data_IF_748062490480
#
_entry.id   IF_748062490480
#
_cell.length_a   1.000
_cell.length_b   1.000
_cell.length_c   1.000
_cell.angle_alpha   90.00
_cell.angle_beta   90.00
_cell.angle_gamma   90.00
#
_symmetry.space_group_name_H-M   'P 1'
#
loop_
_entity.id
_entity.type
_entity.pdbx_description
1 polymer ?
#
# COMPACT_ATOMS: atom_id res chain seq x y z
N UNK A 1 -5.05 7.35 -14.06
CA UNK A 1 -4.02 8.18 -13.55
C UNK A 1 -5.24 8.78 -12.63
N UNK A 2 -4.77 8.68 -11.38
CA UNK A 2 -5.56 8.84 -9.95
C UNK A 2 -5.55 10.28 -9.43
N UNK A 3 -5.38 11.39 -10.49
CA UNK A 3 -5.74 12.79 -9.80
C UNK A 3 -7.19 13.31 -10.27
N UNK A 4 -7.86 12.41 -11.19
CA UNK A 4 -9.02 12.80 -11.76
C UNK A 4 -10.36 12.70 -10.52
N UNK A 5 -9.80 12.13 -9.20
CA UNK A 5 -11.08 11.86 -8.48
C UNK A 5 -10.12 12.99 -7.08
N UNK A 6 -9.59 13.81 -7.38
CA UNK A 6 -8.40 14.43 -6.22
C UNK A 6 -9.51 15.66 -5.24
N UNK A 7 -10.69 16.23 -5.91
CA UNK A 7 -11.79 16.71 -5.36
C UNK A 7 -13.01 16.11 -5.10
N UNK A 8 -12.61 15.01 -5.30
CA UNK A 8 -13.96 13.74 -5.12
C UNK A 8 -13.86 13.05 -3.90
N UNK A 9 -14.65 13.16 -2.36
CA UNK A 9 -14.09 12.31 -1.47
C UNK A 9 -14.08 10.36 -1.76
N UNK A 10 -14.53 10.56 -2.48
CA UNK A 10 -14.76 8.72 -3.16
C UNK A 10 -13.35 8.31 -3.95
N UNK A 11 -12.54 9.60 -4.20
CA UNK A 11 -11.07 9.09 -4.51
C UNK A 11 -10.24 8.89 -3.31
N UNK A 12 -10.08 9.01 -2.15
CA UNK A 12 -9.66 8.55 -1.39
C UNK A 12 -10.68 7.97 -0.26
N UNK A 13 -9.85 7.01 0.43
CA UNK A 13 -10.74 5.52 1.57
C UNK A 13 -9.38 4.83 2.27
N UNK A 14 -9.66 5.79 3.83
CA UNK A 14 -8.74 5.28 4.93
C UNK A 14 -9.23 3.34 4.85
N UNK A 15 -7.75 2.71 5.01
CA UNK A 15 -7.52 1.33 5.64
C UNK A 15 -7.77 1.70 6.65
N UNK A 16 -6.99 1.75 7.57
CA UNK A 16 -6.44 2.12 8.80
C UNK A 16 -5.18 3.88 9.25
N UNK A 17 -6.43 4.19 9.55
CA UNK A 17 -5.76 5.79 9.70
C UNK A 17 -5.73 5.51 11.73
N UNK A 18 -5.80 4.70 12.32
CA UNK A 18 -5.82 4.46 13.46
C UNK A 18 -4.58 3.52 14.64
N UNK A 19 -3.63 3.17 13.73
CA UNK A 19 -2.42 2.37 14.93
C UNK A 19 -1.58 3.33 14.94
N UNK A 20 -2.37 4.16 16.46
CA UNK A 20 -1.64 4.70 16.99
C UNK A 20 -0.57 4.39 17.66
N UNK A 21 -0.40 3.34 18.21
CA UNK A 21 0.03 2.18 18.96
C UNK A 21 1.68 2.15 17.87
N UNK A 22 1.37 1.84 16.82
CA UNK A 22 1.89 1.77 15.66
C UNK A 22 2.78 3.08 14.79
N UNK A 23 2.04 4.35 15.09
CA UNK A 23 2.11 5.40 13.88
C UNK A 23 2.23 4.76 12.87
N UNK A 24 1.99 4.17 12.16
CA UNK A 24 0.80 3.56 10.92
C UNK A 24 0.12 4.15 10.32
N UNK A 25 -0.28 4.64 8.78
CA UNK A 25 -1.51 4.81 8.29
C UNK A 25 -1.59 4.40 7.04
N UNK A 26 -2.55 3.65 6.62
CA UNK A 26 -2.82 3.64 5.15
C UNK A 26 -3.62 3.87 4.69
N UNK A 27 -3.80 4.03 3.59
CA UNK A 27 -5.24 4.54 2.28
C UNK A 27 -5.27 4.26 0.96
N UNK A 28 -6.10 3.98 0.50
CA UNK A 28 -6.73 3.88 -0.71
C UNK A 28 -6.45 5.34 -1.66
N UNK A 29 -5.88 5.90 -2.54
CA UNK A 29 -6.37 6.75 -3.34
C UNK A 29 -6.82 5.96 -5.15
N UNK A 30 -8.36 6.39 -5.17
CA UNK A 30 -8.70 5.83 -6.40
C UNK A 30 -9.08 6.38 -7.62
N UNK A 31 -8.85 6.59 -8.58
CA UNK A 31 -9.31 6.85 -10.26
C UNK A 31 -10.60 6.59 -10.49
N UNK A 32 -10.62 6.51 -12.08
CA UNK A 32 -12.20 6.62 -12.45
C UNK A 32 -12.38 5.13 -12.71
N UNK A 33 -11.52 4.31 -12.47
CA UNK A 33 -11.69 2.67 -12.81
C UNK A 33 -11.19 1.80 -11.56
N UNK A 34 -11.83 0.77 -11.40
CA UNK A 34 -11.95 0.01 -9.84
C UNK A 34 -10.78 -0.43 -9.68
N UNK A 35 -9.69 -0.31 -10.99
CA UNK A 35 -8.09 -1.14 -11.19
C UNK A 35 -7.37 0.67 -10.81
N UNK A 36 -7.47 1.59 -10.99
CA UNK A 36 -6.68 2.58 -11.35
C UNK A 36 -6.68 3.18 -9.01
N UNK A 37 -6.26 2.02 -8.52
CA UNK A 37 -6.02 2.15 -7.31
C UNK A 37 -4.63 2.07 -6.58
N UNK A 38 -4.38 2.99 -5.60
CA UNK A 38 -2.95 2.93 -5.49
C UNK A 38 -2.91 2.94 -3.77
N UNK A 39 -2.42 1.54 -3.19
CA UNK A 39 -2.24 1.47 -1.79
C UNK A 39 -0.99 2.22 -1.28
N UNK A 40 -1.90 3.37 0.06
CA UNK A 40 -0.36 4.09 0.68
C UNK A 40 -0.23 3.63 1.47
N UNK A 41 0.86 3.46 2.06
CA UNK A 41 1.22 2.96 3.54
C UNK A 41 2.09 3.92 3.92
N UNK A 42 2.43 4.52 5.40
CA UNK A 42 3.55 5.32 6.26
C UNK A 42 3.64 4.84 7.27
N UNK A 43 5.17 4.61 7.32
CA UNK A 43 5.75 4.25 8.76
C UNK A 43 6.08 5.44 9.24
N UNK A 44 5.66 6.22 10.15
CA UNK A 44 6.29 7.15 11.17
C UNK A 44 7.37 7.06 11.98
N UNK A 45 7.50 5.74 11.99
CA UNK A 45 8.41 5.47 13.44
C UNK A 45 10.34 4.74 12.55
N UNK A 46 11.03 5.20 13.49
CA UNK A 46 12.23 4.36 13.63
C UNK A 46 12.43 3.12 13.25
N UNK A 47 11.53 2.02 13.51
CA UNK A 47 11.38 0.58 13.56
C UNK A 47 10.47 0.16 12.30
N UNK A 48 11.33 -0.56 11.88
CA UNK A 48 11.31 -1.25 10.76
C UNK A 48 9.41 -2.72 11.38
N UNK A 49 8.80 -2.78 10.33
CA UNK A 49 7.78 -3.57 10.79
C UNK A 49 7.79 -4.36 9.77
N UNK A 50 7.83 -5.53 10.45
CA UNK A 50 7.58 -6.88 9.62
C UNK A 50 6.30 -7.92 9.23
N UNK A 51 6.01 -8.62 8.43
CA UNK A 51 4.59 -9.09 8.30
C UNK A 51 3.29 -8.26 8.93
N UNK A 52 3.41 -7.05 8.55
CA UNK A 52 2.60 -5.92 8.69
C UNK A 52 1.15 -6.06 7.69
N UNK A 53 0.32 -6.58 8.17
CA UNK A 53 -0.82 -6.91 7.28
C UNK A 53 -1.98 -5.61 7.34
N UNK A 54 -2.08 -5.73 5.93
CA UNK A 54 -2.97 -4.16 4.65
C UNK A 54 -4.18 -5.03 4.45
N UNK A 55 -5.19 -4.82 4.75
CA UNK A 55 -6.14 -5.34 3.84
C UNK A 55 -6.62 -4.51 2.19
N UNK A 56 -6.85 -5.38 1.60
CA UNK A 56 -6.82 -4.44 0.40
C UNK A 56 -8.12 -5.16 -0.81
N UNK A 57 -8.51 -4.13 -1.77
CA UNK A 57 -9.94 -4.53 -2.08
C UNK A 57 -10.21 -5.64 -3.41
N UNK A 58 -8.90 -5.79 -4.04
CA UNK A 58 -8.49 -6.79 -4.61
C UNK A 58 -7.65 -7.84 -4.60
N UNK A 59 -7.73 -8.99 -5.37
CA UNK A 59 -6.29 -10.63 -5.51
C UNK A 59 -5.56 -9.62 -6.55
N UNK A 60 -4.65 -10.37 -6.46
CA UNK A 60 -3.68 -10.50 -7.13
C UNK A 60 -2.30 -9.62 -6.88
N UNK A 61 -1.39 -9.43 -8.10
CA UNK A 61 0.35 -8.96 -7.37
C UNK A 61 -0.32 -7.40 -6.77
N UNK A 62 0.50 -6.81 -6.32
CA UNK A 62 0.30 -5.57 -5.96
C UNK A 62 2.09 -5.16 -5.81
N UNK A 63 2.51 -4.07 -7.02
CA UNK A 63 3.86 -4.25 -7.14
C UNK A 63 3.97 -2.22 -6.66
N UNK A 64 5.44 -2.48 -5.91
CA UNK A 64 5.65 -1.55 -4.98
C UNK A 64 6.53 -0.59 -6.01
N UNK A 65 5.41 0.14 -6.60
CA UNK A 65 5.53 1.47 -7.65
C UNK A 65 6.64 2.75 -6.74
N UNK A 66 6.19 2.87 -5.80
CA UNK A 66 7.38 3.53 -4.91
C UNK A 66 8.17 3.42 -3.71
N UNK A 67 8.58 3.79 -3.11
CA UNK A 67 9.49 3.21 -1.87
C UNK A 67 10.03 4.16 -1.34
N UNK A 68 10.24 5.44 -0.68
CA UNK A 68 10.86 6.35 -0.08
C UNK A 68 12.19 5.89 0.81
N UNK A 69 12.42 4.76 1.25
CA UNK A 69 13.66 4.04 1.41
C UNK A 69 14.52 3.25 1.16
N UNK A 70 13.76 3.16 -0.27
CA UNK A 70 14.67 2.99 -1.24
C UNK A 70 16.43 3.26 -1.49
N UNK A 71 17.59 2.62 -2.43
CA UNK A 71 18.94 3.00 -2.20
C UNK A 71 19.23 4.92 -3.08
N UNK A 72 18.00 4.48 -3.78
CA UNK A 72 18.01 5.16 -5.01
C UNK A 72 17.88 6.99 -4.13
N UNK A 73 17.11 7.06 -2.82
CA UNK A 73 16.82 8.07 -2.51
C UNK A 73 17.42 8.17 -0.91
N UNK A 74 19.23 7.36 -0.59
CA UNK A 74 19.96 7.33 0.13
C UNK A 74 19.04 6.64 1.13
N UNK A 75 18.03 5.95 1.19
CA UNK A 75 17.24 5.01 2.28
C UNK A 75 18.27 3.75 2.53
N UNK A 76 17.62 2.60 3.81
CA UNK A 76 18.03 1.76 3.69
C UNK A 76 18.05 0.58 3.13
N UNK A 77 17.34 0.63 1.88
CA UNK A 77 16.98 0.14 0.77
C UNK A 77 15.80 -1.34 0.96
N UNK A 78 15.58 -1.42 2.54
CA UNK A 78 14.66 -2.30 2.82
C UNK A 78 13.17 -2.32 2.12
N UNK A 79 12.71 -3.36 1.62
CA UNK A 79 11.03 -2.74 1.33
C UNK A 79 10.47 -4.28 0.58
N UNK A 80 10.06 -4.45 -0.21
CA UNK A 80 8.84 -6.02 -0.96
C UNK A 80 9.47 -6.70 -1.82
N UNK A 81 10.81 -6.05 -1.99
CA UNK A 81 11.59 -6.76 -3.76
C UNK A 81 10.57 -6.48 -4.74
N UNK A 82 10.28 -5.53 -4.47
CA UNK A 82 9.29 -5.38 -6.12
C UNK A 82 7.96 -5.29 -5.83
N UNK A 83 7.21 -5.49 -5.00
CA UNK A 83 5.49 -6.25 -4.71
C UNK A 83 5.47 -7.65 -3.96
N UNK A 84 4.22 -7.53 -3.78
CA UNK A 84 3.68 -8.69 -2.85
C UNK A 84 2.05 -8.66 -3.46
N UNK A 85 2.11 -10.70 -3.44
CA UNK A 85 0.98 -11.25 -3.51
C UNK A 85 -0.34 -10.66 -2.78
N UNK A 86 -1.73 -10.65 -3.09
CA UNK A 86 -2.62 -10.61 -1.82
C UNK A 86 -3.03 -12.07 -1.69
N UNK A 87 -3.23 -12.29 -0.03
CA UNK A 87 -3.26 -13.47 0.55
C UNK A 87 -5.47 -13.39 0.51
N UNK A 88 -5.85 -14.36 0.38
CA UNK A 88 -6.99 -14.49 0.66
C UNK A 88 -7.36 -15.07 2.25
N UNK A 89 -6.66 -13.67 3.13
CA UNK A 89 -6.84 -13.73 4.43
C UNK A 89 -7.40 -11.91 4.87
N UNK A 90 -8.55 -12.17 5.56
CA UNK A 90 -9.46 -10.93 5.82
C UNK A 90 -8.78 -10.16 6.56
N UNK A 91 -8.41 -8.91 6.48
CA UNK A 91 -8.16 -7.28 7.23
C UNK A 91 -9.09 -6.55 6.59
N UNK A 92 -8.56 -5.48 8.07
CA UNK A 92 -9.84 -3.99 7.91
C UNK A 92 -10.80 -3.67 7.06
N UNK A 93 -11.85 -4.95 7.31
CA UNK A 93 -13.49 -5.20 6.47
C UNK A 93 -13.17 -5.74 4.90
N UNK A 94 -11.85 -5.82 4.90
CA UNK A 94 -11.69 -6.69 3.19
C UNK A 94 -11.34 -8.04 3.13
N UNK A 95 -11.69 -8.95 1.97
CA UNK A 95 -11.27 -10.23 1.97
C UNK A 95 -9.95 -10.52 1.51
N UNK A 96 -9.29 -9.93 1.34
CA UNK A 96 -8.14 -9.87 0.49
C UNK A 96 -7.13 -9.02 1.67
N UNK A 97 -5.47 -9.42 1.60
CA UNK A 97 -4.61 -8.58 2.14
C UNK A 97 -2.85 -8.72 1.97
N UNK A 98 -2.60 -7.67 1.82
CA UNK A 98 -0.98 -7.37 1.83
C UNK A 98 -0.10 -8.35 3.28
N UNK A 99 0.75 -8.92 3.24
CA UNK A 99 1.68 -9.00 4.56
C UNK A 99 3.09 -8.66 3.81
N UNK A 100 3.14 -6.93 4.55
CA UNK A 100 4.46 -5.82 3.92
C UNK A 100 5.40 -6.06 4.80
N UNK A 101 6.62 -5.74 4.82
CA UNK A 101 7.68 -5.43 5.08
C UNK A 101 7.74 -3.90 5.05
N UNK A 102 7.53 -3.46 6.15
CA UNK A 102 7.27 -1.39 6.15
C UNK A 102 8.90 -0.87 6.39
N UNK A 103 9.21 -0.33 5.79
CA UNK A 103 10.65 0.31 6.28
C UNK A 103 10.59 1.22 7.11
N UNK A 104 11.95 1.89 7.91
CA UNK A 104 11.72 3.11 9.02
C UNK A 104 11.45 3.92 8.59
N UNK A 105 10.97 4.74 9.19
CA UNK A 105 10.12 6.74 8.77
C UNK A 105 10.03 6.71 7.30
N UNK A 106 9.12 5.53 6.53
CA UNK A 106 8.61 5.47 5.13
C UNK A 106 7.63 4.93 4.75
N UNK A 107 7.34 5.67 3.34
CA UNK A 107 5.81 5.75 2.57
C UNK A 107 6.17 4.68 1.68
N UNK A 108 5.23 4.05 1.26
CA UNK A 108 5.17 2.86 0.36
C UNK A 108 3.90 3.46 -0.38
N UNK A 109 4.48 3.49 -1.83
CA UNK A 109 3.15 3.07 -2.66
C UNK A 109 2.83 1.54 -3.61
N UNK A 110 1.97 1.25 -3.53
CA UNK A 110 1.70 -0.26 -3.86
C UNK A 110 0.72 -0.09 -5.20
N UNK A 111 0.60 -0.46 -6.22
CA UNK A 111 -0.54 -0.55 -7.65
C UNK A 111 -0.69 -2.35 -7.80
N UNK A 112 -2.13 -2.44 -7.90
CA UNK A 112 -2.12 -3.85 -8.03
C UNK A 112 -1.63 -4.06 -9.74
N UNK A 113 -0.93 -4.98 -10.08
CA UNK A 113 -0.60 -5.61 -10.94
C UNK A 113 -1.36 -5.39 -12.32
N UNK A 114 -1.05 -5.20 -13.71
CA UNK A 114 -2.51 -5.49 -14.62
C UNK A 114 -1.84 -7.23 -14.89
N UNK A 115 -2.35 -8.05 -14.56
CA UNK A 115 -2.41 -9.38 -15.61
C UNK A 115 -2.57 -9.35 -17.01
N UNK A 116 -1.18 -9.08 -17.85
CA UNK A 116 -1.48 -8.80 -19.34
C UNK A 116 -1.90 -10.39 -19.66
N UNK A 117 -3.51 -10.29 -20.28
CA UNK A 117 -3.58 -11.46 -21.12
C UNK A 117 -2.17 -11.47 -21.83
N UNK A 118 -1.64 -12.47 -22.23
CA UNK A 118 -0.63 -12.98 -23.76
C UNK A 118 -1.67 -13.24 -24.60
#
# INVERSE_FOLDING_TARGET
FALQLDTDPAGFEWIDGGDSDNSVISFLRKGSEARDVILIVCNFTPVPRFNYRIGVPQEGFWKEVLNSDAKEYWGSGMGNLGGVAADPVPAHGRRFSLNLTLPPLAILFLKPQRNGCF
#
